data_IF_526105524409
#
_entry.id   IF_526105524409
#
_cell.length_a   1.000
_cell.length_b   1.000
_cell.length_c   1.000
_cell.angle_alpha   90.00
_cell.angle_beta   90.00
_cell.angle_gamma   90.00
#
_symmetry.space_group_name_H-M   'P 1'
#
loop_
_entity.id
_entity.type
_entity.pdbx_description
1 polymer ?
#
# COMPACT_ATOMS: atom_id res chain seq x y z
N UNK A 1 5.46 -20.18 -21.76
CA UNK A 1 4.86 -20.06 -19.87
C UNK A 1 3.95 -18.71 -19.89
N UNK A 2 2.27 -18.96 -19.70
CA UNK A 2 1.47 -17.97 -20.36
C UNK A 2 1.26 -17.22 -18.80
N UNK A 3 2.19 -15.84 -18.96
CA UNK A 3 1.71 -14.83 -18.18
C UNK A 3 -0.02 -14.43 -18.03
N UNK A 4 -0.59 -14.97 -17.18
CA UNK A 4 -1.66 -14.76 -17.13
C UNK A 4 -2.30 -13.06 -16.98
N UNK A 5 -2.32 -12.77 -17.88
CA UNK A 5 -2.62 -10.97 -17.61
C UNK A 5 -3.72 -10.40 -17.51
N UNK A 6 -4.53 -11.41 -16.75
CA UNK A 6 -5.97 -11.10 -16.29
C UNK A 6 -5.87 -10.46 -14.61
N UNK A 7 -4.71 -11.09 -13.97
CA UNK A 7 -4.74 -11.59 -12.55
C UNK A 7 -3.94 -10.40 -11.89
N UNK A 8 -4.13 -8.95 -11.17
CA UNK A 8 -3.57 -8.10 -11.11
C UNK A 8 -4.65 -7.29 -10.31
N UNK A 9 -3.83 -5.66 -8.90
CA UNK A 9 -5.04 -5.67 -8.86
C UNK A 9 -5.30 -4.17 -9.78
N UNK A 10 -6.36 -3.87 -10.18
CA UNK A 10 -6.68 -2.99 -10.99
C UNK A 10 -6.96 -1.60 -10.38
N UNK A 11 -7.44 -1.38 -8.66
CA UNK A 11 -7.95 -0.08 -8.02
C UNK A 11 -7.77 -0.81 -6.57
N UNK A 12 -7.33 0.00 -5.60
CA UNK A 12 -7.54 0.50 -4.23
C UNK A 12 -8.54 1.46 -3.60
N UNK A 13 -9.49 1.17 -2.60
CA UNK A 13 -10.42 1.83 -2.47
C UNK A 13 -9.99 2.24 -0.86
N UNK A 14 -10.52 3.47 -0.34
CA UNK A 14 -10.17 4.05 1.16
C UNK A 14 -11.87 3.71 1.49
N UNK A 15 -11.82 2.92 2.38
CA UNK A 15 -13.10 2.19 2.88
C UNK A 15 -13.43 3.33 4.30
N UNK A 16 -12.08 3.59 4.98
CA UNK A 16 -11.85 4.55 6.17
C UNK A 16 -10.63 5.59 5.56
N UNK A 17 -10.65 6.79 5.23
CA UNK A 17 -10.35 7.94 4.90
C UNK A 17 -9.10 8.46 6.23
N UNK A 18 -7.97 8.59 5.80
CA UNK A 18 -7.12 8.70 6.91
C UNK A 18 -7.43 10.75 7.28
N UNK A 19 -7.21 11.08 8.61
CA UNK A 19 -7.94 12.12 8.95
C UNK A 19 -7.08 13.51 8.47
N UNK A 20 -7.83 14.15 7.94
CA UNK A 20 -7.52 15.82 7.22
C UNK A 20 -7.10 16.23 8.02
N UNK A 21 -6.89 16.31 9.34
CA UNK A 21 -5.86 17.17 10.28
C UNK A 21 -5.44 16.28 11.52
N UNK A 22 -4.39 16.23 11.10
CA UNK A 22 -3.13 14.77 11.83
C UNK A 22 -1.85 15.76 12.61
N UNK A 23 -1.98 15.35 14.22
CA UNK A 23 -0.63 15.95 14.97
C UNK A 23 0.65 15.06 14.64
N UNK A 24 1.63 15.42 13.96
CA UNK A 24 2.77 14.99 14.08
C UNK A 24 3.06 13.57 14.91
N UNK A 25 3.02 14.00 16.55
CA UNK A 25 3.12 13.00 17.37
C UNK A 25 1.99 11.83 17.69
N UNK A 26 1.00 11.79 16.56
CA UNK A 26 0.26 10.76 16.85
C UNK A 26 0.44 9.58 15.59
N UNK A 27 -0.06 8.61 16.20
CA UNK A 27 -0.65 7.51 14.78
C UNK A 27 -1.53 7.89 14.15
N UNK A 28 -2.23 7.60 13.09
CA UNK A 28 -3.28 7.69 11.85
C UNK A 28 -3.25 6.12 11.31
N UNK A 29 -4.42 6.02 11.35
CA UNK A 29 -4.70 4.82 10.45
C UNK A 29 -5.76 5.03 9.16
N UNK A 30 -6.04 4.10 8.28
CA UNK A 30 -6.67 4.28 7.65
C UNK A 30 -7.13 3.48 6.55
N UNK A 31 -8.18 2.59 6.01
CA UNK A 31 -8.63 1.21 5.84
C UNK A 31 -8.85 1.18 3.92
N UNK A 32 -8.33 0.30 3.54
CA UNK A 32 -8.65 0.54 2.29
C UNK A 32 -8.61 -1.23 1.76
N UNK A 33 -10.00 -1.35 0.76
CA UNK A 33 -10.42 -2.44 0.17
C UNK A 33 -9.51 -2.18 -1.53
N UNK A 34 -8.93 -3.83 -1.60
CA UNK A 34 -8.69 -4.19 -2.73
C UNK A 34 -9.47 -4.55 -4.15
N UNK A 35 -9.99 -3.93 -5.34
CA UNK A 35 -10.08 -4.61 -6.33
C UNK A 35 -9.23 -5.05 -7.90
N UNK A 36 -9.47 -6.34 -8.19
CA UNK A 36 -9.25 -6.46 -9.24
C UNK A 36 -9.52 -5.67 -10.87
N UNK A 37 -8.81 -5.79 -11.78
CA UNK A 37 -9.37 -5.26 -13.02
C UNK A 37 -10.61 -5.65 -13.69
N UNK A 38 -11.60 -6.41 -13.25
CA UNK A 38 -12.89 -6.44 -13.63
C UNK A 38 -13.89 -6.05 -12.30
N UNK A 39 -13.40 -5.37 -11.30
CA UNK A 39 -14.02 -4.80 -9.96
C UNK A 39 -14.30 -5.50 -9.30
N UNK A 40 -13.90 -6.91 -8.91
CA UNK A 40 -14.10 -7.71 -8.16
C UNK A 40 -13.02 -7.36 -6.72
N UNK A 41 -13.97 -7.53 -5.56
CA UNK A 41 -13.17 -7.65 -4.88
C UNK A 41 -11.88 -8.61 -4.07
N UNK A 42 -10.77 -8.32 -3.84
CA UNK A 42 -9.32 -9.10 -3.59
C UNK A 42 -9.64 -8.86 -1.93
N UNK A 43 -9.39 -10.75 -1.46
CA UNK A 43 -9.04 -11.04 -0.24
C UNK A 43 -7.92 -10.60 -0.09
N UNK A 44 -7.45 -10.64 0.96
CA UNK A 44 -6.29 -10.18 2.17
C UNK A 44 -5.69 -11.34 2.36
N UNK A 45 -5.17 -12.75 2.34
CA UNK A 45 -4.95 -13.85 3.19
C UNK A 45 -3.75 -13.65 4.13
N UNK A 46 -2.91 -12.89 3.67
CA UNK A 46 -1.49 -12.70 4.54
C UNK A 46 -0.67 -11.06 4.55
N UNK A 47 -0.11 -10.12 5.57
CA UNK A 47 0.24 -9.33 5.13
C UNK A 47 1.54 -9.30 5.79
N UNK A 48 2.70 -8.37 5.76
CA UNK A 48 3.92 -8.37 5.98
C UNK A 48 4.60 -7.23 5.90
N UNK A 49 4.87 -6.47 7.09
CA UNK A 49 5.85 -5.50 7.10
C UNK A 49 6.69 -5.68 6.64
N UNK A 50 7.46 -5.13 5.15
CA UNK A 50 8.56 -5.14 4.69
C UNK A 50 10.19 -4.37 5.08
N UNK A 51 10.26 -3.05 4.90
CA UNK A 51 10.44 -1.85 5.66
C UNK A 51 10.03 -0.63 5.15
N UNK A 52 11.05 0.49 5.46
CA UNK A 52 10.93 1.88 5.11
C UNK A 52 11.69 1.83 3.88
N UNK A 53 11.03 3.04 2.86
CA UNK A 53 11.20 3.31 1.29
C UNK A 53 12.55 4.11 1.68
N UNK A 54 14.08 3.94 1.79
CA UNK A 54 14.89 4.64 1.91
C UNK A 54 16.11 4.53 1.07
N UNK A 55 16.94 4.93 0.67
CA UNK A 55 18.31 5.20 -0.25
C UNK A 55 18.02 4.22 -1.37
N UNK A 56 18.62 3.09 -1.96
CA UNK A 56 18.83 2.67 -2.98
C UNK A 56 17.12 1.92 -3.43
N UNK A 57 16.04 2.15 -2.69
CA UNK A 57 14.67 1.68 -2.77
C UNK A 57 13.90 2.95 -3.02
N UNK A 58 14.43 4.17 -3.35
CA UNK A 58 13.55 5.34 -3.65
C UNK A 58 13.90 5.47 -5.19
N UNK A 59 12.99 6.25 -6.06
CA UNK A 59 13.00 6.21 -7.20
C UNK A 59 14.33 7.71 -7.47
N UNK A 60 14.98 8.08 -8.34
CA UNK A 60 15.61 8.81 -9.63
C UNK A 60 16.54 9.50 -8.38
N UNK A 61 16.98 9.05 -7.49
CA UNK A 61 18.08 9.36 -6.25
C UNK A 61 17.97 10.52 -5.49
N UNK A 62 16.45 10.16 -5.39
CA UNK A 62 15.92 11.67 -4.59
C UNK A 62 15.58 10.81 -3.13
N UNK A 63 16.35 11.44 -2.09
CA UNK A 63 16.06 11.05 -0.76
C UNK A 63 14.89 11.75 -0.19
N UNK A 64 13.57 11.12 -0.05
CA UNK A 64 12.68 11.31 0.33
C UNK A 64 12.24 11.04 1.71
N UNK A 65 12.93 9.79 2.32
CA UNK A 65 12.87 8.69 3.27
C UNK A 65 11.01 8.62 3.54
N UNK A 66 10.14 8.78 2.93
CA UNK A 66 8.94 8.83 2.57
C UNK A 66 8.13 7.70 1.72
N UNK A 67 8.48 6.70 2.70
CA UNK A 67 7.26 5.63 2.50
C UNK A 67 7.48 4.05 3.53
N UNK A 68 6.36 3.33 3.02
CA UNK A 68 6.08 1.90 3.66
C UNK A 68 6.15 1.15 2.87
N UNK A 69 6.79 -0.13 2.89
CA UNK A 69 6.55 -1.45 2.10
C UNK A 69 6.23 -2.72 3.01
N UNK A 70 4.96 -2.80 2.19
CA UNK A 70 4.00 -3.88 2.38
C UNK A 70 4.55 -4.96 1.17
N UNK A 71 4.34 -6.76 1.55
CA UNK A 71 4.13 -8.01 1.15
C UNK A 71 2.84 -7.79 1.49
N UNK A 72 1.89 -8.59 0.62
CA UNK A 72 0.51 -8.86 0.79
C UNK A 72 0.25 -10.33 0.13
N UNK A 73 -0.18 -11.29 0.66
CA UNK A 73 -0.71 -12.38 0.31
C UNK A 73 -1.86 -12.41 -0.73
N UNK A 74 -2.51 -12.50 -1.73
CA UNK A 74 -3.91 -12.03 -2.19
C UNK A 74 -4.42 -13.26 -2.67
N UNK A 75 -6.21 -13.28 -2.44
CA UNK A 75 -7.01 -14.60 -2.85
C UNK A 75 -7.90 -13.83 -4.25
N UNK A 76 -7.64 -14.10 -5.33
CA UNK A 76 -8.21 -13.51 -6.38
C UNK A 76 -10.02 -14.04 -6.60
N UNK A 77 -10.87 -13.49 -6.97
CA UNK A 77 -12.53 -14.38 -6.92
C UNK A 77 -12.61 -15.48 -7.88
N UNK A 78 -11.63 -15.58 -8.55
CA UNK A 78 -11.36 -16.65 -9.53
C UNK A 78 -10.44 -18.34 -8.44
N UNK A 79 -10.60 -18.06 -7.20
CA UNK A 79 -9.34 -19.04 -6.59
C UNK A 79 -7.98 -18.42 -6.77
N UNK A 80 -7.64 -17.58 -7.59
CA UNK A 80 -5.90 -17.90 -7.40
C UNK A 80 -5.45 -17.17 -7.13
N UNK A 81 -4.25 -17.59 -6.34
CA UNK A 81 -3.51 -17.12 -5.17
C UNK A 81 -2.04 -16.12 -5.80
N UNK A 82 -1.80 -14.97 -5.80
CA UNK A 82 -1.08 -14.00 -5.99
C UNK A 82 0.31 -13.94 -4.81
N UNK A 83 1.61 -14.43 -4.65
CA UNK A 83 2.23 -14.53 -3.33
C UNK A 83 2.70 -13.39 -3.19
N UNK A 84 2.93 -12.61 -3.55
CA UNK A 84 3.89 -11.32 -3.57
C UNK A 84 3.45 -10.22 -4.21
N UNK A 85 2.36 -9.28 -3.70
CA UNK A 85 1.98 -8.21 -4.05
C UNK A 85 2.95 -6.62 -3.12
N UNK A 86 3.56 -6.19 -3.27
CA UNK A 86 4.37 -5.00 -2.77
C UNK A 86 3.38 -3.93 -2.88
N UNK A 87 3.00 -3.23 -1.81
CA UNK A 87 2.22 -2.05 -1.66
C UNK A 87 3.08 -1.02 -1.25
N UNK A 88 3.29 0.51 -1.09
CA UNK A 88 4.05 1.54 -1.32
C UNK A 88 3.06 2.46 -0.67
N UNK A 89 2.88 3.15 0.34
CA UNK A 89 2.31 3.95 0.92
C UNK A 89 3.36 5.39 0.84
N UNK A 90 3.01 6.09 0.29
CA UNK A 90 3.79 7.73 0.24
C UNK A 90 2.90 8.47 0.84
N UNK A 91 3.51 9.70 1.28
CA UNK A 91 2.61 10.62 1.83
C UNK A 91 2.82 12.04 0.98
N UNK A 92 2.00 12.68 0.10
CA UNK A 92 2.17 13.43 -0.86
C UNK A 92 2.40 14.88 -0.19
N UNK A 93 3.68 15.23 -0.73
CA UNK A 93 3.46 16.88 0.31
C UNK A 93 3.53 17.76 -0.36
N UNK A 94 2.17 18.34 -0.37
CA UNK A 94 1.67 19.83 -0.84
C UNK A 94 1.91 20.29 1.04
N UNK A 95 2.85 21.18 0.86
CA UNK A 95 3.97 21.78 1.60
C UNK A 95 4.37 21.48 3.24
N UNK A 96 5.85 21.73 3.15
CA UNK A 96 6.56 21.88 4.12
C UNK A 96 6.88 21.18 5.48
N UNK A 97 7.73 20.52 5.83
CA UNK A 97 8.04 19.64 6.59
C UNK A 97 6.78 18.38 7.72
N UNK A 98 6.93 17.63 7.51
CA UNK A 98 6.46 16.41 8.33
C UNK A 98 6.62 15.24 8.13
N UNK A 99 7.57 14.79 8.99
CA UNK A 99 8.39 13.22 9.32
C UNK A 99 6.95 12.86 10.08
N UNK A 100 6.23 11.88 9.74
CA UNK A 100 5.06 11.18 10.15
C UNK A 100 5.43 9.61 10.54
N UNK A 101 5.33 9.19 11.48
CA UNK A 101 5.25 7.70 12.21
C UNK A 101 4.20 7.17 11.24
N UNK A 102 4.40 6.63 10.22
CA UNK A 102 3.09 5.25 9.65
C UNK A 102 3.22 3.96 10.44
N UNK A 103 2.70 3.80 11.36
CA UNK A 103 2.30 2.10 11.94
C UNK A 103 0.79 1.37 11.73
N UNK A 104 1.08 0.32 10.90
CA UNK A 104 0.34 -0.50 11.28
C UNK A 104 -1.83 -0.75 10.06
N UNK A 105 -1.57 -1.23 8.99
CA UNK A 105 -2.77 -1.44 8.96
C UNK A 105 -3.37 -2.67 9.57
N UNK A 106 -4.49 -2.57 10.27
CA UNK A 106 -4.92 -3.52 11.35
C UNK A 106 -6.25 -3.69 9.85
#
# INVERSE_FOLDING_TARGET
MYHDSRVGVGRAHFEKQPPSNLRKSNFFHFVIALYDRSGQPIEIERTAFIGFVEKDQESEGQKTNNGIQYRLQLLYANGKLSLIFKLRFRLSYIERKIWLNIITII
#
